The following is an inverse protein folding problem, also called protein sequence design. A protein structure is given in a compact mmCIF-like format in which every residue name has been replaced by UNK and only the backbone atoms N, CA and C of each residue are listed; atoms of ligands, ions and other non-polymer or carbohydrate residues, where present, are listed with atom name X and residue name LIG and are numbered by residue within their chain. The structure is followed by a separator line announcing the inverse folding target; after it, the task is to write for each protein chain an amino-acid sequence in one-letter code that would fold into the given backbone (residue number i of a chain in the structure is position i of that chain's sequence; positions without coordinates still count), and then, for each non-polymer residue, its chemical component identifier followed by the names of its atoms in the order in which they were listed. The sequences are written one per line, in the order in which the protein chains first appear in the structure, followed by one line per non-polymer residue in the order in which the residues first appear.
data_IF_136589668388
#
_entry.id   IF_136589668388
#
_cell.length_a   1.000
_cell.length_b   1.000
_cell.length_c   1.000
_cell.angle_alpha   90.00
_cell.angle_beta   90.00
_cell.angle_gamma   90.00
#
_symmetry.space_group_name_H-M   'P 1'
#
loop_
_entity.id
_entity.type
_entity.pdbx_description
1 polymer ?
#
# COMPACT_ATOMS: atom_id res chain seq x y z
N UNK A 1 26.14 -9.20 -30.21
CA UNK A 1 25.67 -10.07 -28.42
C UNK A 1 26.11 -8.55 -27.55
N UNK A 2 25.41 -7.60 -26.98
CA UNK A 2 25.95 -6.99 -26.23
C UNK A 2 26.25 -7.83 -24.58
N UNK A 3 26.94 -8.21 -24.10
CA UNK A 3 27.04 -9.19 -22.72
C UNK A 3 26.63 -7.96 -21.62
N UNK A 4 25.32 -8.52 -20.80
CA UNK A 4 25.14 -8.14 -19.94
C UNK A 4 25.65 -7.72 -19.05
N UNK A 5 26.52 -6.89 -18.50
CA UNK A 5 27.38 -6.07 -17.34
C UNK A 5 25.79 -6.35 -16.15
N UNK A 6 26.48 -7.70 -15.32
CA UNK A 6 26.06 -7.77 -14.45
C UNK A 6 26.19 -7.05 -13.31
N UNK A 7 25.80 -5.66 -12.92
CA UNK A 7 26.01 -5.08 -11.54
C UNK A 7 25.75 -6.06 -10.72
N UNK A 8 26.60 -6.01 -9.62
CA UNK A 8 26.54 -6.53 -8.57
C UNK A 8 26.13 -5.91 -7.19
N UNK A 9 25.31 -5.13 -7.70
CA UNK A 9 24.81 -3.46 -6.58
C UNK A 9 23.25 -3.77 -7.21
N UNK A 10 21.98 -4.44 -6.04
CA UNK A 10 20.94 -4.09 -6.12
C UNK A 10 19.99 -3.26 -5.71
N UNK A 11 19.06 -2.64 -6.58
CA UNK A 11 18.47 -1.59 -6.78
C UNK A 11 17.26 -1.51 -6.62
N UNK A 12 16.26 -1.28 -5.14
CA UNK A 12 15.07 -1.56 -4.68
C UNK A 12 14.73 -0.55 -4.80
N UNK A 13 13.07 -0.27 -5.48
CA UNK A 13 12.20 0.84 -5.21
C UNK A 13 11.16 0.64 -4.40
N UNK A 14 11.08 1.36 -3.35
CA UNK A 14 9.65 1.68 -2.21
C UNK A 14 8.98 2.37 -2.54
N UNK A 15 7.68 2.22 -2.63
CA UNK A 15 6.43 3.15 -2.24
C UNK A 15 5.35 2.96 -1.20
N UNK A 16 5.39 4.03 -0.27
CA UNK A 16 4.19 3.99 0.81
C UNK A 16 4.20 4.90 1.30
N UNK A 17 3.47 4.80 2.04
CA UNK A 17 2.76 6.64 2.68
C UNK A 17 3.44 6.58 3.88
N UNK A 18 3.71 7.83 4.25
CA UNK A 18 4.52 8.50 5.31
C UNK A 18 3.18 8.21 6.53
N UNK A 19 3.02 7.51 7.44
CA UNK A 19 2.35 7.68 8.46
C UNK A 19 3.46 6.36 8.91
N UNK A 20 3.83 7.11 10.42
CA UNK A 20 5.06 6.59 11.24
C UNK A 20 4.15 5.50 11.50
N UNK A 21 5.14 4.30 11.45
CA UNK A 21 4.56 2.72 11.43
C UNK A 21 3.80 2.12 10.32
N UNK A 22 3.57 2.98 9.20
CA UNK A 22 2.70 2.07 7.77
C UNK A 22 3.87 2.30 6.55
N UNK A 23 5.35 2.14 6.57
CA UNK A 23 5.79 1.64 5.26
C UNK A 23 6.47 3.26 4.74
N UNK A 24 6.41 4.22 4.69
CA UNK A 24 6.73 5.11 3.76
C UNK A 24 8.39 5.22 3.53
N UNK A 25 8.90 4.73 4.45
CA UNK A 25 10.49 4.58 4.28
C UNK A 25 11.62 3.31 5.11
N UNK A 26 10.48 2.71 5.81
CA UNK A 26 11.01 1.97 7.51
C UNK A 26 11.35 0.76 6.37
N UNK A 27 10.69 0.25 5.56
CA UNK A 27 10.79 -1.08 4.24
C UNK A 27 12.82 -0.51 3.82
N UNK A 28 12.61 0.57 3.36
CA UNK A 28 14.25 0.77 2.41
C UNK A 28 14.86 0.90 3.53
N UNK A 29 14.97 1.49 4.66
CA UNK A 29 16.06 1.94 5.37
C UNK A 29 16.10 0.76 6.31
N UNK A 30 15.34 -0.41 6.77
CA UNK A 30 15.87 -1.07 7.05
C UNK A 30 16.21 -2.65 6.19
N UNK A 31 15.97 -2.50 4.84
CA UNK A 31 16.56 -3.48 3.27
C UNK A 31 18.02 -3.15 3.69
N UNK A 32 18.52 -1.80 3.38
CA UNK A 32 20.26 -1.01 3.07
C UNK A 32 20.75 -1.49 4.77
N UNK A 33 20.35 -1.38 5.99
CA UNK A 33 20.58 -1.61 6.79
C UNK A 33 21.04 -3.11 6.59
N UNK A 34 19.83 -4.43 7.03
CA UNK A 34 20.18 -5.61 6.82
C UNK A 34 21.59 -5.93 5.38
N UNK A 35 20.88 -5.24 4.67
CA UNK A 35 21.99 -5.76 3.28
C UNK A 35 22.62 -4.72 3.18
N UNK A 36 24.24 -4.63 3.11
CA UNK A 36 25.15 -3.87 2.54
C UNK A 36 25.47 -3.65 1.22
N UNK A 37 25.02 -4.71 0.22
CA UNK A 37 24.71 -4.83 -1.22
C UNK A 37 23.55 -4.04 -1.43
N UNK A 38 22.85 -3.76 -0.36
CA UNK A 38 21.28 -3.34 -1.52
C UNK A 38 21.32 -1.58 -1.48
N UNK A 39 20.65 -1.06 -2.68
CA UNK A 39 20.77 0.87 -2.81
C UNK A 39 19.10 0.66 -2.85
N UNK A 40 18.70 1.42 -1.99
CA UNK A 40 16.92 1.68 -2.10
C UNK A 40 16.67 3.19 -2.75
N UNK A 41 15.42 3.65 -3.21
CA UNK A 41 15.06 4.95 -3.64
C UNK A 41 13.49 4.47 -2.87
N UNK A 42 13.33 5.72 -2.37
CA UNK A 42 11.91 5.58 -1.42
C UNK A 42 11.61 6.92 -2.15
N UNK A 43 9.86 6.50 -2.59
CA UNK A 43 9.73 7.94 -2.88
C UNK A 43 8.13 8.19 -2.57
N UNK A 44 7.75 9.68 -2.26
CA UNK A 44 6.86 9.53 -1.31
C UNK A 44 6.15 11.40 -1.86
N UNK A 45 4.65 11.25 -2.10
CA UNK A 45 4.39 12.55 -2.25
C UNK A 45 4.16 13.81 -1.38
N UNK A 46 4.84 13.46 -0.20
CA UNK A 46 5.29 14.21 1.61
C UNK A 46 6.87 13.91 1.39
N UNK A 47 7.38 14.87 1.91
CA UNK A 47 8.92 14.67 2.55
C UNK A 47 8.94 13.33 3.72
N UNK A 48 9.87 12.62 3.10
CA UNK A 48 9.80 11.28 4.57
C UNK A 48 11.12 12.12 4.84
N UNK A 49 10.19 12.37 6.56
CA UNK A 49 10.92 12.91 7.15
C UNK A 49 12.09 11.58 8.27
N UNK A 50 12.85 11.29 7.66
CA UNK A 50 14.40 9.88 8.84
C UNK A 50 15.18 11.36 9.71
N UNK A 51 15.63 10.55 10.40
CA UNK A 51 16.66 11.68 11.30
C UNK A 51 18.10 11.11 11.34
N UNK A 52 17.86 10.03 10.45
CA UNK A 52 19.48 9.18 10.44
C UNK A 52 19.19 8.33 9.02
N UNK A 53 19.09 8.11 7.72
CA UNK A 53 19.27 6.87 6.55
C UNK A 53 20.40 6.90 6.55
N UNK A 54 20.92 5.00 5.97
CA UNK A 54 22.21 4.80 5.40
C UNK A 54 22.34 5.68 4.12
N UNK A 55 24.03 6.08 4.07
CA UNK A 55 24.24 6.06 2.52
C UNK A 55 23.85 5.79 1.69
N UNK A 56 23.16 4.58 1.37
CA UNK A 56 23.12 3.51 0.41
C UNK A 56 21.21 3.70 0.08
N UNK A 57 20.27 4.52 1.10
CA UNK A 57 19.26 4.70 1.43
C UNK A 57 18.72 6.15 0.30
N UNK A 58 18.20 6.44 -0.34
CA UNK A 58 17.31 7.96 -1.27
C UNK A 58 16.30 8.06 -0.60
N UNK A 59 15.95 8.83 -0.40
CA UNK A 59 14.17 9.23 -0.82
C UNK A 59 14.50 11.01 -1.50
N UNK A 60 12.98 10.58 -2.33
CA UNK A 60 12.40 11.62 -3.46
C UNK A 60 11.23 12.11 -3.13
N UNK A 61 11.04 13.38 -3.71
CA UNK A 61 9.44 14.01 -3.15
C UNK A 61 8.90 13.80 -4.69
N UNK A 62 8.04 13.52 -5.31
CA UNK A 62 7.28 13.54 -6.20
C UNK A 62 5.78 13.02 -6.41
N UNK A 63 5.30 12.87 -7.35
CA UNK A 63 3.55 12.78 -6.90
C UNK A 63 3.54 11.65 -8.37
N UNK A 64 3.60 10.44 -8.67
CA UNK A 64 3.25 9.29 -8.99
C UNK A 64 2.20 9.54 -10.11
N UNK A 65 1.08 9.86 -9.79
CA UNK A 65 0.07 10.59 -10.72
C UNK A 65 0.13 11.67 -11.70
N UNK A 66 1.33 12.49 -11.63
CA UNK A 66 1.39 13.34 -12.83
C UNK A 66 1.98 13.16 -13.86
N UNK A 67 3.39 11.96 -14.01
CA UNK A 67 3.65 11.95 -15.37
C UNK A 67 4.49 10.36 -15.33
N UNK A 68 5.22 10.50 -16.04
CA UNK A 68 6.11 8.67 -16.21
C UNK A 68 6.85 8.75 -15.32
N UNK A 69 7.48 7.70 -14.26
CA UNK A 69 8.07 8.04 -13.69
C UNK A 69 9.84 8.09 -14.25
N UNK A 70 10.37 8.78 -13.57
CA UNK A 70 11.43 9.73 -13.87
C UNK A 70 12.68 8.31 -13.86
N UNK A 71 12.60 7.63 -14.40
CA UNK A 71 13.68 6.83 -14.33
C UNK A 71 13.73 5.73 -15.52
N UNK A 72 14.81 5.52 -15.88
CA UNK A 72 15.45 4.71 -17.18
C UNK A 72 14.32 3.09 -16.93
N UNK A 73 14.27 2.63 -18.55
CA UNK A 73 14.06 1.38 -18.12
C UNK A 73 15.17 0.45 -17.71
N UNK A 74 14.22 -0.70 -16.86
CA UNK A 74 14.72 -1.86 -16.56
C UNK A 74 16.11 -1.49 -14.81
N UNK A 75 16.06 -0.37 -14.74
CA UNK A 75 16.70 0.24 -13.45
C UNK A 75 16.99 -0.85 -12.18
N UNK A 76 16.03 -0.60 -11.69
CA UNK A 76 15.56 -1.75 -10.50
C UNK A 76 15.00 -3.07 -10.63
N UNK A 77 15.92 -4.02 -9.60
CA UNK A 77 15.65 -5.18 -9.79
C UNK A 77 14.57 -5.71 -8.83
N UNK A 78 14.24 -5.03 -8.04
CA UNK A 78 13.01 -5.00 -7.18
C UNK A 78 12.22 -3.94 -6.89
N UNK A 79 10.65 -3.88 -7.04
CA UNK A 79 9.74 -2.62 -6.86
C UNK A 79 8.89 -3.47 -5.54
N UNK A 80 9.07 -2.40 -4.53
CA UNK A 80 8.05 -2.73 -3.37
C UNK A 80 7.06 -1.70 -3.35
N UNK A 81 5.60 -1.74 -3.54
CA UNK A 81 4.35 -1.09 -2.89
C UNK A 81 3.55 -1.46 -2.42
N UNK A 82 3.37 -0.48 -0.88
CA UNK A 82 2.18 -0.85 0.14
C UNK A 82 1.43 0.19 0.29
N UNK A 83 0.15 -0.32 0.50
CA UNK A 83 -1.12 0.76 0.80
C UNK A 83 -1.26 1.85 0.00
N UNK A 84 -0.44 1.91 -1.28
CA UNK A 84 -0.48 3.18 -2.03
C UNK A 84 -1.88 3.38 -2.87
N UNK A 85 -2.94 3.01 -2.75
CA UNK A 85 -4.22 2.68 -3.55
C UNK A 85 -4.48 3.87 -3.65
N UNK A 86 -5.04 4.49 -2.28
CA UNK A 86 -5.67 5.70 -1.88
C UNK A 86 -4.67 6.95 -2.81
N UNK A 87 -3.59 6.68 -3.07
CA UNK A 87 -2.58 8.12 -3.23
C UNK A 87 -3.17 7.82 -4.86
N UNK A 88 -3.46 6.58 -5.72
CA UNK A 88 -3.46 6.45 -7.13
C UNK A 88 -4.48 6.76 -7.68
N UNK A 89 -4.62 7.48 -9.15
CA UNK A 89 -5.81 7.83 -10.00
C UNK A 89 -6.18 6.44 -11.05
N UNK A 90 -4.50 5.84 -11.46
CA UNK A 90 -4.95 5.17 -12.58
C UNK A 90 -3.79 4.18 -12.24
N UNK A 91 -4.34 2.93 -11.38
CA UNK A 91 -4.01 1.67 -11.29
C UNK A 91 -3.33 1.35 -12.26
N UNK A 92 -3.67 0.75 -13.30
CA UNK A 92 -2.92 0.19 -14.52
C UNK A 92 -1.98 0.91 -15.30
N UNK A 93 -2.02 2.14 -15.41
CA UNK A 93 -0.73 2.82 -15.87
C UNK A 93 0.40 2.62 -14.69
N UNK A 94 -0.44 3.05 -13.37
CA UNK A 94 1.31 2.42 -12.41
C UNK A 94 1.34 1.47 -12.25
N UNK A 95 0.95 0.18 -12.56
CA UNK A 95 1.65 -1.26 -13.34
C UNK A 95 1.92 -1.00 -14.59
N UNK A 96 1.98 -0.52 -15.16
CA UNK A 96 2.60 -0.50 -16.54
C UNK A 96 4.24 0.24 -16.43
N UNK A 97 4.09 1.23 -15.49
CA UNK A 97 5.25 1.88 -15.00
C UNK A 97 6.28 1.07 -14.40
N UNK A 98 5.42 0.16 -13.65
CA UNK A 98 6.30 -0.21 -12.31
C UNK A 98 7.47 -1.37 -13.26
N UNK A 99 6.53 -2.50 -14.15
CA UNK A 99 6.81 -3.50 -15.40
C UNK A 99 8.14 -2.77 -16.27
N UNK A 100 7.51 -1.20 -16.76
CA UNK A 100 9.07 -0.39 -17.30
C UNK A 100 10.52 -0.07 -16.98
N UNK A 101 10.11 0.01 -15.28
CA UNK A 101 11.23 0.65 -14.39
C UNK A 101 11.95 -1.01 -13.92
N UNK A 102 11.24 -1.82 -13.81
CA UNK A 102 11.88 -3.21 -13.68
C UNK A 102 12.70 -4.01 -14.65
N UNK A 103 14.16 -4.33 -14.36
CA UNK A 103 14.91 -5.10 -15.58
C UNK A 103 14.22 -6.26 -15.71
N UNK A 104 14.08 -7.18 -17.10
CA UNK A 104 14.04 -8.49 -17.12
C UNK A 104 14.08 -9.20 -16.14
N UNK A 105 13.47 -10.02 -15.72
CA UNK A 105 13.44 -11.17 -14.32
C UNK A 105 13.23 -10.23 -13.32
N UNK A 106 13.05 -8.96 -12.66
CA UNK A 106 13.24 -8.10 -12.00
C UNK A 106 11.75 -8.70 -10.58
N UNK A 107 11.27 -8.53 -9.58
CA UNK A 107 10.69 -9.15 -9.20
C UNK A 107 9.93 -7.28 -8.39
N UNK A 108 8.44 -7.66 -8.38
CA UNK A 108 7.24 -7.17 -7.54
C UNK A 108 6.87 -7.52 -6.60
N UNK A 109 6.56 -6.97 -5.74
CA UNK A 109 5.99 -6.78 -4.33
C UNK A 109 4.49 -5.77 -4.45
N UNK A 110 3.31 -6.17 -4.15
CA UNK A 110 2.38 -5.34 -4.31
C UNK A 110 1.15 -5.89 -2.53
N UNK A 111 1.38 -4.77 -1.92
CA UNK A 111 0.58 -4.95 -0.78
C UNK A 111 -0.81 -3.96 -0.59
N UNK A 112 -1.78 -4.20 -0.96
CA UNK A 112 -2.72 -3.37 -0.63
C UNK A 112 -4.18 -3.83 0.09
N UNK A 113 -4.57 -2.93 1.27
CA UNK A 113 -5.83 -3.12 2.09
C UNK A 113 -6.97 -3.01 1.04
N UNK A 114 -7.84 -3.88 1.73
CA UNK A 114 -8.81 -4.15 1.27
C UNK A 114 -9.46 -3.04 2.09
N UNK A 115 -10.59 -2.12 1.23
CA UNK A 115 -11.40 -1.36 2.10
C UNK A 115 -12.71 -1.93 2.71
N UNK A 116 -12.96 -2.98 2.12
CA UNK A 116 -14.22 -3.70 2.75
C UNK A 116 -14.01 -4.64 4.21
N UNK A 117 -14.57 -4.08 4.98
CA UNK A 117 -14.84 -4.16 6.78
C UNK A 117 -15.68 -5.82 6.51
N UNK A 118 -15.51 -6.53 7.55
CA UNK A 118 -16.16 -7.36 7.50
C UNK A 118 -16.89 -7.79 9.03
N UNK A 119 -17.92 -8.73 9.39
CA UNK A 119 -18.25 -8.44 10.86
C UNK A 119 -17.54 -9.18 11.47
N UNK A 120 -16.92 -10.82 11.45
CA UNK A 120 -16.42 -11.30 11.54
C UNK A 120 -16.05 -12.82 10.61
N UNK A 121 -15.60 -13.53 10.83
CA UNK A 121 -14.95 -14.95 9.73
C UNK A 121 -16.15 -16.15 10.23
N UNK A 122 -17.02 -16.21 9.21
CA UNK A 122 -18.09 -17.49 9.58
C UNK A 122 -17.16 -18.69 8.69
N UNK A 123 -16.76 -19.81 9.33
CA UNK A 123 -16.33 -21.19 8.72
C UNK A 123 -14.99 -20.31 8.29
N UNK A 124 -14.33 -19.56 8.70
CA UNK A 124 -12.83 -19.00 8.14
C UNK A 124 -13.12 -17.87 7.09
N UNK A 125 -14.38 -17.64 6.42
CA UNK A 125 -14.57 -16.78 5.53
C UNK A 125 -15.10 -15.81 5.71
N UNK A 126 -14.74 -14.44 5.29
CA UNK A 126 -15.39 -13.10 5.58
C UNK A 126 -16.95 -12.87 5.55
N UNK A 127 -17.46 -12.91 6.79
CA UNK A 127 -19.07 -12.50 6.34
C UNK A 127 -19.37 -10.85 5.90
N UNK A 128 -20.02 -11.03 5.05
CA UNK A 128 -20.22 -9.29 4.68
C UNK A 128 -21.01 -8.91 5.74
N UNK A 129 -20.76 -7.68 5.80
CA UNK A 129 -20.81 -6.78 7.25
C UNK A 129 -22.53 -6.57 7.27
N UNK A 130 -23.26 -6.59 5.75
CA UNK A 130 -24.25 -5.94 5.64
C UNK A 130 -25.58 -6.88 6.13
N UNK A 131 -24.97 -8.45 5.90
CA UNK A 131 -26.36 -9.69 5.93
C UNK A 131 -26.86 -10.02 7.48
N UNK A 132 -26.00 -9.28 8.44
CA UNK A 132 -25.82 -9.96 10.10
C UNK A 132 -26.11 -8.88 10.75
N UNK A 133 -26.78 -7.50 10.60
CA UNK A 133 -26.76 -6.19 11.55
C UNK A 133 -25.76 -6.41 12.82
N UNK A 134 -24.78 -7.15 12.79
CA UNK A 134 -24.20 -7.63 13.92
C UNK A 134 -23.02 -6.55 13.62
N UNK A 135 -22.17 -6.17 14.67
CA UNK A 135 -21.15 -5.23 14.17
C UNK A 135 -21.35 -3.54 14.66
N UNK A 136 -20.11 -2.42 15.10
CA UNK A 136 -20.33 -1.42 15.32
C UNK A 136 -20.88 -0.56 13.79
N UNK A 137 -22.35 -0.23 13.74
CA UNK A 137 -22.91 0.28 13.16
C UNK A 137 -22.03 1.62 12.68
N UNK A 138 -21.82 2.33 12.95
CA UNK A 138 -20.80 3.62 13.00
C UNK A 138 -19.71 3.44 12.00
N UNK A 139 -18.77 2.26 12.30
CA UNK A 139 -17.22 1.36 11.58
C UNK A 139 -18.28 1.13 10.22
N UNK A 140 -19.05 0.42 10.00
CA UNK A 140 -19.15 0.26 8.52
C UNK A 140 -19.79 1.02 7.95
N UNK A 141 -20.68 2.52 8.66
CA UNK A 141 -20.82 3.68 8.06
C UNK A 141 -19.65 4.69 7.97
N UNK A 142 -18.65 4.05 7.91
CA UNK A 142 -17.56 4.81 8.16
C UNK A 142 -16.87 4.64 6.73
N UNK A 143 -16.44 3.21 6.82
CA UNK A 143 -16.13 2.95 5.69
C UNK A 143 -16.57 2.69 4.33
N UNK A 144 -17.87 2.45 4.52
CA UNK A 144 -18.80 2.67 3.36
C UNK A 144 -18.33 4.35 2.95
N UNK A 145 -18.49 5.22 3.43
CA UNK A 145 -18.09 6.94 3.31
C UNK A 145 -16.73 7.30 2.93
N UNK A 146 -15.62 6.38 3.54
CA UNK A 146 -14.51 5.96 2.94
C UNK A 146 -14.58 6.04 1.67
N UNK A 147 -14.97 4.91 1.59
CA UNK A 147 -14.86 4.44 -0.41
C UNK A 147 -15.91 4.90 -1.22
N UNK A 148 -16.92 5.82 -0.61
CA UNK A 148 -17.81 6.65 -1.52
C UNK A 148 -16.51 8.01 -1.65
N UNK A 149 -15.82 8.35 -0.43
CA UNK A 149 -15.13 9.91 -0.95
C UNK A 149 -13.78 9.26 -1.79
N UNK A 150 -13.11 8.28 -1.79
CA UNK A 150 -11.93 8.10 -2.90
C UNK A 150 -12.34 7.65 -3.86
N UNK A 151 -14.03 7.22 -4.13
CA UNK A 151 -14.20 7.34 -5.44
C UNK A 151 -14.53 8.39 -6.01
N UNK A 152 -15.15 9.36 -5.38
CA UNK A 152 -15.14 10.82 -5.87
C UNK A 152 -14.07 10.91 -6.00
N UNK A 153 -12.94 10.89 -5.61
CA UNK A 153 -11.78 11.65 -6.25
C UNK A 153 -11.07 10.41 -7.17
N UNK A 154 -11.92 10.13 -7.73
CA UNK A 154 -11.42 8.89 -9.01
C UNK A 154 -10.40 7.51 -8.55
N UNK A 155 -10.55 7.23 -7.23
CA UNK A 155 -9.52 5.92 -6.68
C UNK A 155 -10.35 4.95 -7.21
N UNK A 156 -10.11 4.01 -7.50
CA UNK A 156 -10.48 3.00 -7.83
C UNK A 156 -10.42 1.92 -6.70
N UNK A 157 -11.33 2.19 -5.60
CA UNK A 157 -11.50 1.10 -4.36
C UNK A 157 -11.65 -0.53 -4.84
N UNK A 158 -11.93 -0.83 -5.87
CA UNK A 158 -12.13 -2.24 -6.14
C UNK A 158 -10.78 -2.76 -6.40
N UNK A 159 -9.67 -2.31 -6.68
CA UNK A 159 -8.39 -2.42 -7.01
C UNK A 159 -7.61 -3.94 -6.18
N UNK A 160 -8.01 -4.14 -5.08
CA UNK A 160 -7.25 -4.95 -4.20
C UNK A 160 -7.50 -6.19 -4.05
N UNK A 161 -9.70 -6.10 -4.87
CA UNK A 161 -10.22 -7.62 -4.88
C UNK A 161 -9.59 -8.14 -6.27
N UNK A 162 -8.87 -7.42 -7.51
CA UNK A 162 -8.99 -7.96 -8.67
C UNK A 162 -7.34 -7.54 -9.22
N UNK A 163 -6.38 -7.25 -8.32
CA UNK A 163 -5.02 -6.85 -8.38
C UNK A 163 -4.14 -7.56 -8.92
N UNK A 164 -4.44 -8.98 -9.14
CA UNK A 164 -4.02 -9.94 -9.63
C UNK A 164 -4.81 -9.79 -11.37
N UNK A 165 -5.72 -9.96 -11.20
CA UNK A 165 -6.04 -10.35 -13.02
C UNK A 165 -5.85 -8.74 -13.53
N UNK A 166 -5.58 -7.04 -12.84
CA UNK A 166 -4.70 -6.05 -13.36
C UNK A 166 -3.21 -6.42 -13.80
N UNK A 167 -2.62 -7.71 -12.44
CA UNK A 167 -0.57 -7.82 -13.52
C UNK A 167 -1.10 -8.33 -14.36
N UNK A 168 -2.07 -9.94 -14.37
CA UNK A 168 -2.22 -10.61 -15.92
C UNK A 168 -2.58 -9.75 -16.60
N UNK A 169 -3.33 -8.84 -16.86
CA UNK A 169 -3.91 -8.15 -17.80
C UNK A 169 -2.85 -7.21 -18.55
N UNK A 170 -1.68 -6.85 -17.57
CA UNK A 170 -0.80 -6.35 -18.14
C UNK A 170 0.11 -7.15 -19.28
N UNK A 171 0.09 -8.02 -19.52
CA UNK A 171 1.50 -9.09 -19.61
C UNK A 171 2.77 -8.90 -19.13
N UNK A 172 3.28 -8.08 -18.43
CA UNK A 172 4.59 -7.85 -18.37
C UNK A 172 5.17 -8.27 -17.11
N UNK A 173 4.55 -9.32 -16.20
CA UNK A 173 4.79 -9.80 -15.47
C UNK A 173 3.89 -11.56 -15.32
N UNK A 174 4.91 -12.41 -15.10
CA UNK A 174 4.68 -13.66 -14.94
C UNK A 174 5.30 -14.04 -13.89
N UNK A 175 4.32 -15.31 -13.75
CA UNK A 175 4.66 -16.16 -11.89
C UNK A 175 3.57 -15.35 -10.94
N UNK A 176 2.44 -14.95 -11.21
CA UNK A 176 2.04 -14.21 -10.52
C UNK A 176 1.75 -14.76 -8.86
N UNK A 177 1.73 -14.66 -8.28
CA UNK A 177 1.32 -15.08 -6.63
C UNK A 177 0.39 -14.27 -5.95
N UNK A 178 -0.98 -14.26 -5.50
CA UNK A 178 -2.22 -13.70 -4.70
C UNK A 178 -1.60 -14.81 -2.92
N UNK A 179 -1.61 -13.34 -2.52
CA UNK A 179 -2.00 -14.27 -0.80
C UNK A 179 -2.98 -13.06 -0.35
N UNK A 180 -4.37 -13.53 0.56
CA UNK A 180 -4.82 -12.98 1.02
C UNK A 180 -4.92 -13.25 2.51
N UNK A 181 -4.54 -12.33 3.06
CA UNK A 181 -4.93 -12.44 4.71
C UNK A 181 -6.05 -11.31 5.57
N UNK A 182 -7.16 -11.80 6.18
CA UNK A 182 -7.51 -11.33 6.75
C UNK A 182 -7.23 -10.74 8.42
N UNK A 183 -7.06 -9.73 8.67
CA UNK A 183 -6.24 -8.56 9.60
C UNK A 183 -7.19 -8.65 10.95
N UNK A 184 -7.52 -8.78 12.07
CA UNK A 184 -7.91 -8.50 13.08
C UNK A 184 -7.97 -7.11 13.29
N UNK A 185 -9.17 -6.51 14.14
CA UNK A 185 -9.28 -5.28 14.53
C UNK A 185 -9.69 -5.23 16.14
N UNK A 186 -8.69 -4.89 17.02
CA UNK A 186 -8.55 -4.68 18.06
C UNK A 186 -8.38 -6.23 19.30
N UNK A 187 -9.02 -6.55 20.40
CA UNK A 187 -8.07 -6.88 21.65
C UNK A 187 -8.95 -8.14 21.93
N UNK A 188 -9.45 -8.76 20.93
CA UNK A 188 -10.16 -9.57 21.18
C UNK A 188 -10.10 -11.37 20.73
N UNK A 189 -8.78 -11.71 19.87
CA UNK A 189 -8.18 -13.06 19.70
C UNK A 189 -7.70 -13.75 20.82
N UNK A 190 -7.59 -15.11 20.90
CA UNK A 190 -7.29 -15.85 21.85
C UNK A 190 -5.91 -15.99 21.48
N UNK A 191 -5.17 -16.05 20.18
CA UNK A 191 -3.87 -16.60 19.67
C UNK A 191 -3.39 -15.41 19.96
N UNK A 192 -2.50 -15.43 20.76
CA UNK A 192 -1.58 -14.26 21.21
C UNK A 192 -0.47 -13.36 19.65
N UNK A 193 -0.68 -14.23 18.62
CA UNK A 193 0.37 -13.55 17.88
C UNK A 193 -0.57 -12.80 16.74
N UNK A 194 -2.07 -13.28 17.03
CA UNK A 194 -3.07 -12.92 16.48
C UNK A 194 -3.62 -11.66 17.05
N UNK A 195 -3.52 -11.42 18.17
CA UNK A 195 -3.97 -10.60 19.78
C UNK A 195 -3.29 -9.54 18.68
N UNK A 196 -1.51 -9.76 18.95
CA UNK A 196 -0.96 -8.31 18.38
C UNK A 196 -0.82 -7.95 17.56
N UNK A 197 -1.44 -8.80 16.64
CA UNK A 197 -1.63 -8.12 14.73
C UNK A 197 -3.02 -7.07 15.15
N UNK A 198 -3.69 -7.31 15.59
CA UNK A 198 -5.18 -6.87 16.09
C UNK A 198 -5.27 -5.63 17.06
N UNK A 199 -4.07 -5.49 18.16
CA UNK A 199 -3.92 -4.04 18.56
C UNK A 199 -2.94 -3.31 17.47
N UNK A 200 -1.69 -4.02 17.04
CA UNK A 200 -1.31 -2.82 16.22
C UNK A 200 -2.51 -2.36 14.81
N UNK A 201 -2.77 -3.24 14.43
CA UNK A 201 -4.27 -2.30 13.42
C UNK A 201 -5.33 -1.65 14.25
N UNK A 202 -5.55 -1.85 15.12
CA UNK A 202 -6.39 -0.52 16.08
C UNK A 202 -5.73 0.37 16.48
N UNK A 203 -4.24 0.37 16.88
CA UNK A 203 -3.31 1.36 16.79
C UNK A 203 -3.16 2.24 15.47
N UNK A 204 -3.18 1.45 14.38
CA UNK A 204 -2.93 1.95 12.84
C UNK A 204 -4.08 3.27 13.06
N UNK A 205 -5.55 1.73 12.91
CA UNK A 205 -6.53 3.51 13.14
C UNK A 205 -6.61 4.33 13.95
N UNK A 206 -6.40 4.37 15.11
CA UNK A 206 -5.86 5.74 15.70
C UNK A 206 -5.07 6.88 15.19
N UNK A 207 -4.31 6.97 14.05
CA UNK A 207 -3.31 7.62 13.67
C UNK A 207 -4.37 7.77 12.31
N UNK A 208 -4.57 6.81 11.57
CA UNK A 208 -5.73 6.71 10.38
C UNK A 208 -6.95 8.10 10.62
N UNK A 209 -7.69 7.34 11.53
CA UNK A 209 -8.89 7.87 11.49
C UNK A 209 -8.93 9.58 11.65
N UNK A 210 -7.96 10.50 12.51
CA UNK A 210 -7.80 12.04 12.00
C UNK A 210 -7.52 12.57 11.36
N UNK A 211 -6.35 11.58 10.25
CA UNK A 211 -6.02 12.15 8.80
C UNK A 211 -7.30 11.98 7.89
N UNK A 212 -8.10 11.02 7.82
CA UNK A 212 -9.45 10.96 6.76
C UNK A 212 -9.92 12.67 7.06
N UNK A 213 -10.05 12.82 8.27
CA UNK A 213 -10.87 13.97 8.03
C UNK A 213 -10.98 15.47 7.38
N UNK A 214 -9.88 15.64 7.06
CA UNK A 214 -9.34 17.04 5.33
C UNK A 214 -9.95 16.13 4.21
N UNK A 215 -10.18 15.27 3.94
CA UNK A 215 -10.64 14.33 3.24
C UNK A 215 -12.24 14.68 2.75
N UNK A 216 -12.80 14.18 4.17
CA UNK A 216 -14.24 13.96 4.35
C UNK A 216 -15.14 15.93 4.18
N UNK A 217 -14.05 16.96 4.69
CA UNK A 217 -14.68 18.13 4.98
C UNK A 217 -14.35 18.81 3.26
N UNK A 218 -13.44 18.52 2.57
CA UNK A 218 -13.15 18.98 1.30
C UNK A 218 -14.67 18.39 0.48
N UNK A 219 -15.15 16.82 0.82
CA UNK A 219 -16.52 16.63 -0.04
C UNK A 219 -17.53 16.65 0.50
N UNK A 220 -17.67 17.99 1.25
CA UNK A 220 -18.79 18.64 1.93
C UNK A 220 -18.87 18.13 3.50
N UNK A 221 -18.36 17.05 3.53
CA UNK A 221 -19.10 16.36 5.27
C UNK A 221 -18.60 17.60 6.50
N UNK A 222 -19.75 18.05 7.06
CA UNK A 222 -19.18 19.08 7.68
C UNK A 222 -19.08 17.93 9.20
N UNK A 223 -18.53 18.44 10.48
CA UNK A 223 -19.08 17.83 11.48
C UNK A 223 -20.65 18.10 12.64
N UNK A 224 -20.70 17.42 12.53
CA UNK A 224 -21.81 17.58 13.31
C UNK A 224 -21.36 18.15 15.02
N UNK A 225 -22.10 19.42 14.49
CA UNK A 225 -22.44 20.16 15.44
C UNK A 225 -23.03 19.78 17.11
N UNK A 226 -22.08 18.83 18.16
CA UNK A 226 -22.49 18.27 19.23
C UNK A 226 -22.92 19.45 20.48
#
# INVERSE_FOLDING_TARGET
MAESTWDPQKRFFSLGRTVKGQGGGEWAVELCEEFSWVFTTGVDIVPIQYLEVPERCRFEMWDINIHHMPYTDGCFDLVHARAVLTGIRNYPHFLGQIGRILRPGGLVLLIEPSLMQYAGLANNKPEAAYTSGSGPRGWFTLWETYRRCLSMLGVDVTVPQHLKDLLEGTRLFEDIQDFKATIPVGFYHENKGILTVGQLQWMAYDLLLPALKPMFMSLGMLESSR
#
